data_IF_340762694028
#
_entry.id   IF_340762694028
#
_cell.length_a   1.000
_cell.length_b   1.000
_cell.length_c   1.000
_cell.angle_alpha   90.00
_cell.angle_beta   90.00
_cell.angle_gamma   90.00
#
_symmetry.space_group_name_H-M   'P 1'
#
loop_
_entity.id
_entity.type
_entity.pdbx_description
1 polymer ?
#
# COMPACT_ATOMS: atom_id res chain seq x y z
N UNK A 1 -12.63 -6.77 41.77
CA UNK A 1 -12.72 -7.17 40.60
C UNK A 1 -12.77 -6.00 39.87
N UNK A 2 -11.42 -5.16 39.81
CA UNK A 2 -11.32 -3.68 40.07
C UNK A 2 -9.73 -3.32 39.57
N UNK A 3 -9.13 -4.25 39.04
CA UNK A 3 -7.87 -4.21 38.59
C UNK A 3 -7.41 -4.83 37.20
N UNK A 4 -7.84 -4.50 36.44
CA UNK A 4 -7.34 -4.49 34.84
C UNK A 4 -8.31 -4.07 33.76
N UNK A 5 -8.34 -2.28 34.41
CA UNK A 5 -8.74 -1.18 33.40
C UNK A 5 -7.49 -0.58 33.50
N UNK A 6 -6.38 -1.02 33.49
CA UNK A 6 -5.41 0.54 33.12
C UNK A 6 -3.76 -0.57 32.59
N UNK A 7 -4.65 -1.65 31.96
CA UNK A 7 -2.93 -2.14 30.95
C UNK A 7 -3.21 -1.65 29.81
N UNK A 8 -2.45 -0.25 29.45
CA UNK A 8 -2.24 0.37 28.12
C UNK A 8 -2.04 -0.74 27.05
N UNK A 9 -3.18 -0.38 26.46
CA UNK A 9 -2.72 -1.47 24.64
C UNK A 9 -1.58 -1.77 24.45
N UNK A 10 -0.68 -2.69 23.42
CA UNK A 10 0.58 -2.46 22.82
C UNK A 10 0.24 -1.52 21.70
N UNK A 11 1.45 -1.06 21.62
CA UNK A 11 1.42 0.06 20.39
C UNK A 11 0.99 -0.57 19.19
N UNK A 12 1.43 0.00 18.01
CA UNK A 12 1.26 -0.60 16.63
C UNK A 12 1.58 -1.90 15.91
N UNK A 13 0.80 -2.09 15.55
CA UNK A 13 1.34 -4.01 14.62
C UNK A 13 0.46 -3.69 13.23
N UNK A 14 1.30 -4.35 12.60
CA UNK A 14 1.29 -4.83 10.89
C UNK A 14 0.59 -5.78 10.95
N UNK A 15 -0.43 -5.96 10.25
CA UNK A 15 -1.59 -7.00 10.13
C UNK A 15 -0.75 -7.49 8.17
N UNK A 16 -0.93 -8.79 8.19
CA UNK A 16 -0.81 -9.31 6.31
C UNK A 16 -2.08 -10.15 5.88
N UNK A 17 -3.46 -9.64 5.75
CA UNK A 17 -4.15 -10.17 5.43
C UNK A 17 -4.88 -11.72 4.01
N UNK A 18 -3.17 -11.49 3.65
CA UNK A 18 -2.83 -12.02 1.95
C UNK A 18 -1.98 -11.63 1.40
N UNK A 19 -1.83 -12.40 0.46
CA UNK A 19 -0.57 -12.27 -0.20
C UNK A 19 -1.20 -12.05 -1.90
N UNK A 20 -2.20 -11.98 -2.05
CA UNK A 20 -3.26 -11.71 -3.30
C UNK A 20 -2.89 -9.85 -3.62
N UNK A 21 -2.09 -10.23 -4.87
CA UNK A 21 -1.91 -8.86 -5.27
C UNK A 21 -1.69 -8.78 -7.13
N UNK A 22 -2.38 -7.63 -7.83
CA UNK A 22 -2.27 -7.91 -8.97
C UNK A 22 -0.84 -6.82 -9.14
N UNK A 23 0.10 -6.32 -8.51
CA UNK A 23 1.11 -5.73 -8.83
C UNK A 23 2.77 -6.95 -8.98
N UNK A 24 3.43 -6.50 -9.72
CA UNK A 24 5.09 -6.90 -9.46
C UNK A 24 6.11 -5.77 -9.24
N UNK A 25 5.64 -5.21 -8.03
CA UNK A 25 5.94 -3.77 -8.03
C UNK A 25 7.74 -4.15 -7.58
N UNK A 26 8.98 -3.46 -8.20
CA UNK A 26 10.44 -3.83 -8.48
C UNK A 26 10.90 -3.91 -6.68
N UNK A 27 10.52 -3.27 -5.81
CA UNK A 27 10.51 -2.97 -4.79
C UNK A 27 10.34 -3.87 -3.77
N UNK A 28 9.54 -5.23 -4.03
CA UNK A 28 8.48 -6.32 -3.46
C UNK A 28 9.06 -7.11 -4.36
N UNK A 29 8.01 -8.58 -3.60
CA UNK A 29 8.70 -9.58 -3.76
C UNK A 29 7.44 -10.51 -3.89
N UNK A 30 7.75 -12.26 -4.03
CA UNK A 30 6.38 -13.58 -4.45
C UNK A 30 5.74 -13.61 -3.12
N UNK A 31 6.39 -12.92 -1.83
CA UNK A 31 6.04 -12.99 -0.10
C UNK A 31 5.24 -12.29 -0.35
N UNK A 32 4.83 -11.12 -0.96
CA UNK A 32 3.77 -10.29 -0.80
C UNK A 32 3.04 -10.13 -1.82
N UNK A 33 3.40 -10.94 -2.78
CA UNK A 33 2.88 -10.88 -4.34
C UNK A 33 2.25 -12.12 -4.94
N UNK A 34 1.07 -12.46 -5.30
CA UNK A 34 0.70 -13.23 -5.96
C UNK A 34 0.82 -12.79 -7.39
N UNK A 35 1.10 -11.62 -7.99
CA UNK A 35 1.29 -11.25 -9.34
C UNK A 35 2.73 -11.98 -9.66
N UNK A 36 4.23 -11.79 -8.79
CA UNK A 36 5.29 -11.80 -8.76
C UNK A 36 5.27 -13.45 -8.30
N UNK A 37 4.85 -14.04 -7.67
CA UNK A 37 4.78 -15.62 -8.12
C UNK A 37 4.14 -15.64 -9.61
N UNK A 38 3.76 -15.50 -10.03
CA UNK A 38 3.16 -15.87 -11.17
C UNK A 38 4.59 -15.64 -12.38
N UNK A 39 4.84 -14.60 -12.25
CA UNK A 39 5.96 -13.95 -13.17
C UNK A 39 7.63 -15.07 -12.85
N UNK A 40 7.26 -15.25 -11.54
CA UNK A 40 8.73 -16.60 -11.74
C UNK A 40 8.12 -17.57 -11.52
N UNK A 41 7.17 -18.33 -12.04
CA UNK A 41 6.31 -19.55 -12.32
C UNK A 41 6.23 -20.12 -10.25
N UNK A 42 6.34 -19.50 -9.86
CA UNK A 42 5.96 -19.98 -8.26
C UNK A 42 4.43 -20.63 -8.10
N UNK A 43 4.17 -21.85 -8.15
CA UNK A 43 3.28 -22.15 -7.89
C UNK A 43 2.21 -21.40 -7.09
N UNK A 44 0.99 -20.72 -6.94
CA UNK A 44 -0.06 -20.02 -6.27
C UNK A 44 -0.49 -21.24 -5.34
N UNK A 45 -0.45 -21.34 -4.11
CA UNK A 45 -1.47 -21.93 -3.44
C UNK A 45 -2.86 -21.32 -2.83
N UNK A 46 -3.57 -21.69 -3.69
CA UNK A 46 -5.28 -21.44 -3.00
C UNK A 46 -5.06 -21.23 -1.78
N UNK A 47 -5.02 -20.51 -1.21
CA UNK A 47 -6.22 -20.16 -0.01
C UNK A 47 -7.84 -19.58 0.00
N UNK A 48 -7.74 -19.84 1.15
CA UNK A 48 -9.51 -18.75 0.87
C UNK A 48 -9.40 -17.52 1.26
N UNK A 49 -9.64 -16.70 0.17
CA UNK A 49 -9.32 -15.04 0.74
C UNK A 49 -10.19 -14.79 1.52
N UNK A 50 -11.22 -15.30 1.74
CA UNK A 50 -12.14 -14.35 3.17
C UNK A 50 -11.73 -15.27 4.51
N UNK A 51 -10.85 -16.51 4.45
CA UNK A 51 -10.87 -16.42 5.68
C UNK A 51 -9.32 -15.89 6.27
N UNK A 52 -9.51 -15.44 7.62
CA UNK A 52 -8.80 -14.96 8.08
C UNK A 52 -8.67 -15.64 9.86
N UNK A 53 -7.78 -15.88 10.43
CA UNK A 53 -7.40 -16.74 11.78
C UNK A 53 -8.13 -15.71 12.74
N UNK A 54 -9.08 -16.77 13.64
CA UNK A 54 -9.36 -15.69 14.87
C UNK A 54 -7.93 -15.38 15.75
N UNK A 55 -7.08 -16.11 15.93
CA UNK A 55 -5.68 -15.09 16.26
C UNK A 55 -5.51 -13.72 16.05
N UNK A 56 -5.75 -13.91 14.85
CA UNK A 56 -5.09 -12.73 14.18
C UNK A 56 -5.88 -11.66 14.23
N UNK A 57 -7.44 -11.65 14.51
CA UNK A 57 -8.29 -10.80 14.75
C UNK A 57 -7.95 -10.50 15.94
N UNK A 58 -8.26 -11.33 17.61
CA UNK A 58 -7.69 -10.94 18.63
C UNK A 58 -6.73 -10.81 19.01
N UNK A 59 -6.02 -10.76 18.21
CA UNK A 59 -4.71 -10.13 18.33
C UNK A 59 -4.67 -8.73 17.83
N UNK A 60 -5.25 -7.71 17.12
CA UNK A 60 -5.75 -6.96 16.41
C UNK A 60 -6.18 -6.19 17.00
N UNK A 61 -6.93 -6.54 17.71
CA UNK A 61 -8.01 -6.06 18.65
C UNK A 61 -7.06 -5.74 19.90
N UNK A 62 -6.02 -6.52 20.29
CA UNK A 62 -5.36 -5.47 21.48
C UNK A 62 -4.93 -4.39 21.37
N UNK A 63 -4.50 -3.94 19.54
CA UNK A 63 -3.18 -3.40 19.45
C UNK A 63 -4.09 -1.70 19.28
N UNK A 64 -3.48 -0.78 19.86
CA UNK A 64 -4.05 0.69 19.34
C UNK A 64 -3.92 1.27 18.10
N UNK A 65 -3.32 0.78 17.22
CA UNK A 65 -3.33 1.17 16.35
C UNK A 65 -2.78 -0.55 15.02
N UNK A 66 -3.23 -0.31 14.30
CA UNK A 66 -3.55 -1.50 13.16
C UNK A 66 -3.24 -1.03 11.67
N UNK A 67 -1.84 -1.31 11.43
CA UNK A 67 -1.37 -1.13 10.00
C UNK A 67 -2.03 -2.72 9.35
N UNK A 68 -2.86 -2.08 8.26
CA UNK A 68 -3.13 -3.18 7.31
C UNK A 68 -2.36 -3.44 6.19
N UNK A 69 -1.15 -4.23 5.53
CA UNK A 69 -0.70 -4.12 4.44
C UNK A 69 -0.98 -5.40 3.76
N UNK A 70 0.34 -5.98 3.51
CA UNK A 70 0.47 -7.23 2.65
C UNK A 70 0.40 -7.08 1.51
N UNK A 71 -0.25 -8.22 0.73
CA UNK A 71 -0.86 -7.77 -1.26
C UNK A 71 -1.41 -6.81 -1.28
N UNK A 72 -2.52 -6.38 -1.94
CA UNK A 72 -3.68 -5.50 -2.16
C UNK A 72 -4.53 -5.86 -1.29
N UNK A 73 -4.65 -4.99 -0.47
CA UNK A 73 -6.00 -5.04 0.95
C UNK A 73 -7.55 -5.60 0.14
N UNK A 74 -7.41 -4.45 -0.74
CA UNK A 74 -8.84 -4.43 -1.30
C UNK A 74 -9.29 -5.56 -2.57
N UNK A 75 -7.94 -6.31 -2.63
CA UNK A 75 -8.29 -7.76 -3.30
C UNK A 75 -8.49 -8.89 -2.51
N UNK A 76 -7.71 -8.77 -1.03
CA UNK A 76 -7.93 -9.57 -0.18
C UNK A 76 -9.26 -9.62 1.02
N UNK A 77 -10.26 -10.10 0.11
CA UNK A 77 -11.49 -10.41 1.33
C UNK A 77 -11.80 -10.45 3.11
N UNK A 78 -10.50 -10.68 3.47
CA UNK A 78 -10.10 -10.92 4.97
C UNK A 78 -9.93 -9.94 5.15
N UNK A 79 -9.53 -8.39 4.26
CA UNK A 79 -9.08 -7.24 4.96
C UNK A 79 -10.65 -7.32 5.43
N UNK A 80 -11.75 -6.91 4.70
CA UNK A 80 -13.18 -6.14 5.06
C UNK A 80 -13.52 -7.22 6.55
N UNK A 81 -13.42 -8.30 6.50
CA UNK A 81 -13.53 -9.65 7.88
C UNK A 81 -12.72 -8.48 8.86
N UNK A 82 -11.37 -8.61 8.56
CA UNK A 82 -10.57 -7.53 10.31
C UNK A 82 -11.06 -6.47 10.06
N UNK A 83 -11.34 -5.61 9.40
CA UNK A 83 -12.26 -4.37 9.93
C UNK A 83 -13.21 -4.14 10.45
N UNK A 84 -14.08 -5.46 10.49
CA UNK A 84 -15.62 -5.60 10.84
C UNK A 84 -15.78 -6.18 12.24
N UNK A 85 -14.19 -6.66 12.36
CA UNK A 85 -14.04 -6.99 14.21
C UNK A 85 -12.89 -6.27 14.51
N UNK A 86 -12.51 -4.85 14.29
CA UNK A 86 -11.70 -4.40 15.28
C UNK A 86 -12.64 -3.45 16.28
N UNK A 87 -11.74 -2.68 17.26
CA UNK A 87 -12.80 -1.98 18.26
C UNK A 87 -12.67 -0.62 17.34
N UNK A 88 -13.52 -0.02 17.10
CA UNK A 88 -14.16 1.46 17.07
C UNK A 88 -12.96 2.38 17.08
N UNK A 89 -12.54 2.33 18.53
CA UNK A 89 -11.46 3.20 18.74
C UNK A 89 -9.70 3.17 18.76
N UNK A 90 -10.08 1.99 17.72
CA UNK A 90 -8.65 1.66 17.12
C UNK A 90 -8.48 2.72 16.17
N UNK A 91 -6.84 3.52 15.89
CA UNK A 91 -6.66 3.70 14.57
C UNK A 91 -5.80 2.65 13.65
N UNK A 92 -6.66 3.01 12.28
CA UNK A 92 -6.40 1.84 11.30
C UNK A 92 -5.77 2.45 9.93
N UNK A 93 -4.88 2.35 9.74
CA UNK A 93 -4.14 2.52 8.43
C UNK A 93 -4.26 1.44 7.15
N UNK A 94 -5.04 0.98 6.41
CA UNK A 94 -5.07 1.11 5.41
C UNK A 94 -4.15 1.21 4.25
N UNK A 95 -3.07 -0.03 3.22
CA UNK A 95 -2.06 0.47 2.23
C UNK A 95 -2.11 0.12 1.23
N UNK A 96 -3.15 0.98 0.26
CA UNK A 96 -3.42 0.81 -1.34
C UNK A 96 -2.30 0.96 -2.39
N UNK A 97 -2.59 -0.13 -3.31
CA UNK A 97 -1.86 0.33 -4.36
C UNK A 97 -2.37 1.39 -5.28
N UNK A 98 -4.41 1.64 -5.24
CA UNK A 98 -4.56 2.64 -5.88
C UNK A 98 -4.94 2.05 -7.15
N UNK A 99 -4.72 0.70 -7.56
CA UNK A 99 -5.24 0.23 -9.14
C UNK A 99 -6.81 -0.55 -9.02
N UNK A 100 -7.32 -0.59 -7.54
CA UNK A 100 -8.73 -1.24 -7.78
C UNK A 100 -9.54 0.01 -6.45
N UNK A 101 -10.54 -0.29 -6.91
CA UNK A 101 -11.97 0.61 -5.95
C UNK A 101 -11.91 -0.17 -4.84
N UNK A 102 -12.30 0.20 -3.70
CA UNK A 102 -12.99 -0.48 -2.58
C UNK A 102 -14.23 -0.88 -2.83
N UNK A 103 -14.56 -2.27 -2.47
CA UNK A 103 -16.23 -2.68 -2.91
C UNK A 103 -16.88 -1.33 -1.30
N UNK A 104 -18.21 -1.39 -1.95
CA UNK A 104 -19.07 -0.66 -0.72
C UNK A 104 -19.45 -1.32 0.01
N UNK A 105 -18.72 -2.44 0.97
CA UNK A 105 -19.21 -3.32 1.66
C UNK A 105 -17.84 -2.98 2.86
N UNK A 106 -16.54 -2.80 1.66
CA UNK A 106 -15.37 -1.96 2.75
C UNK A 106 -15.22 -0.62 2.98
N UNK A 107 -16.20 0.12 2.23
CA UNK A 107 -16.26 1.63 2.50
C UNK A 107 -17.14 1.32 4.23
N UNK A 108 -18.37 0.84 4.05
CA UNK A 108 -18.98 0.90 5.18
C UNK A 108 -18.54 -0.25 6.07
N UNK A 109 -17.47 -0.75 5.86
CA UNK A 109 -16.98 -1.55 7.08
C UNK A 109 -16.02 0.04 7.70
N UNK A 110 -15.52 0.54 6.55
CA UNK A 110 -14.49 1.52 7.06
C UNK A 110 -15.03 2.95 7.95
N UNK A 111 -16.48 2.95 7.60
CA UNK A 111 -17.54 4.04 8.32
C UNK A 111 -17.68 3.89 9.70
N UNK A 112 -17.28 2.43 9.95
CA UNK A 112 -17.92 2.03 11.48
C UNK A 112 -16.54 2.23 12.39
N UNK A 113 -15.17 2.70 12.06
CA UNK A 113 -13.97 3.04 12.85
C UNK A 113 -14.18 4.20 13.41
N UNK A 114 -13.57 4.98 14.06
CA UNK A 114 -13.25 6.33 14.54
C UNK A 114 -12.11 7.02 13.82
N UNK A 115 -11.04 6.47 13.89
CA UNK A 115 -9.62 6.84 12.94
C UNK A 115 -9.09 5.60 12.20
N UNK A 116 -9.49 6.60 10.63
CA UNK A 116 -8.95 4.85 9.71
C UNK A 116 -7.95 6.12 8.94
N UNK A 117 -7.28 5.96 7.98
CA UNK A 117 -6.42 6.15 7.05
C UNK A 117 -6.50 5.24 6.07
N UNK A 118 -6.41 6.05 4.85
CA UNK A 118 -6.24 5.24 3.71
C UNK A 118 -4.80 5.74 2.99
N UNK A 119 -3.82 5.22 2.87
CA UNK A 119 -2.36 5.40 2.62
C UNK A 119 -2.33 4.89 1.26
N UNK A 120 -2.20 5.87 0.05
CA UNK A 120 -1.85 5.31 -1.01
C UNK A 120 0.12 4.94 -1.44
N UNK A 121 0.11 3.79 -1.89
CA UNK A 121 1.80 4.23 -2.27
C UNK A 121 2.53 4.35 -3.83
N UNK A 122 2.61 5.35 -3.23
CA UNK A 122 3.05 6.14 -4.67
C UNK A 122 4.51 6.58 -4.80
N UNK A 123 5.32 5.87 -5.76
CA UNK A 123 6.95 5.77 -5.53
C UNK A 123 7.55 6.71 -6.69
N UNK A 124 6.66 6.85 -7.42
CA UNK A 124 6.96 7.99 -8.52
C UNK A 124 5.67 8.57 -9.04
N UNK A 125 5.80 9.09 -10.54
CA UNK A 125 4.45 9.97 -11.13
C UNK A 125 5.00 9.13 -12.59
N UNK A 126 4.04 9.27 -13.43
CA UNK A 126 4.19 8.78 -14.85
C UNK A 126 4.57 7.53 -15.02
N UNK A 127 5.34 7.85 -15.90
CA UNK A 127 6.49 6.31 -16.52
C UNK A 127 6.98 5.74 -15.44
N UNK A 128 7.95 6.42 -14.26
CA UNK A 128 8.42 5.86 -13.21
C UNK A 128 7.50 5.63 -12.17
N UNK A 129 6.05 5.86 -12.21
CA UNK A 129 5.39 4.75 -11.12
C UNK A 129 5.01 3.53 -12.03
N UNK A 130 4.59 3.82 -13.18
CA UNK A 130 4.35 2.40 -13.90
C UNK A 130 5.50 1.26 -14.15
N UNK A 131 6.74 2.13 -14.25
CA UNK A 131 7.77 1.34 -13.92
C UNK A 131 8.16 0.68 -12.69
N UNK A 132 7.77 1.06 -11.51
CA UNK A 132 7.88 0.70 -10.14
C UNK A 132 7.13 -0.30 -9.62
N UNK A 133 5.48 0.51 -10.19
CA UNK A 133 4.41 -0.79 -9.73
C UNK A 133 3.96 -1.54 -11.57
N UNK A 134 4.71 -1.82 -11.79
CA UNK A 134 4.22 -2.85 -12.99
C UNK A 134 3.32 -4.03 -12.16
N UNK A 135 2.35 -3.78 -13.13
CA UNK A 135 1.82 -3.71 -14.51
C UNK A 135 1.12 -2.33 -14.49
N UNK A 136 0.70 -1.50 -13.17
CA UNK A 136 -0.46 -0.51 -12.76
C UNK A 136 0.19 0.53 -14.14
N UNK A 137 -1.38 1.21 -14.03
CA UNK A 137 -1.50 2.43 -14.97
C UNK A 137 -2.00 3.44 -13.94
N UNK A 138 -1.07 4.56 -14.38
CA UNK A 138 -0.60 6.09 -13.86
C UNK A 138 -1.82 6.83 -13.63
N UNK A 139 -2.61 6.82 -15.02
CA UNK A 139 -4.06 7.78 -15.09
C UNK A 139 -5.32 6.98 -14.45
N UNK A 140 -5.52 5.59 -14.21
CA UNK A 140 -6.25 4.69 -13.85
C UNK A 140 -5.94 4.90 -12.28
N UNK A 141 -4.94 4.81 -11.80
CA UNK A 141 -4.75 5.22 -10.38
C UNK A 141 -4.63 6.61 -10.18
N UNK A 142 -4.48 7.61 -9.98
CA UNK A 142 -4.93 8.71 -10.38
C UNK A 142 -6.31 8.78 -10.13
N UNK A 143 -7.02 8.46 -10.97
CA UNK A 143 -8.24 8.23 -11.45
C UNK A 143 -9.07 7.73 -10.05
N UNK A 144 -8.60 6.73 -9.86
CA UNK A 144 -8.98 5.87 -8.53
C UNK A 144 -8.85 6.71 -7.04
N UNK A 145 -7.81 7.10 -6.75
CA UNK A 145 -7.58 8.05 -5.70
C UNK A 145 -8.63 9.11 -5.85
N UNK A 146 -8.63 10.27 -6.84
CA UNK A 146 -9.56 11.34 -6.84
C UNK A 146 -10.61 10.68 -6.83
N UNK A 147 -11.41 9.63 -7.22
CA UNK A 147 -12.40 8.84 -6.98
C UNK A 147 -12.82 8.30 -5.34
N UNK A 148 -11.59 8.03 -4.66
CA UNK A 148 -11.69 7.94 -3.20
C UNK A 148 -11.82 9.07 -2.64
N UNK A 149 -11.57 10.20 -2.79
CA UNK A 149 -11.54 11.48 -1.97
C UNK A 149 -12.75 11.99 -2.40
N UNK A 150 -13.68 11.65 -3.24
CA UNK A 150 -15.38 11.90 -3.30
C UNK A 150 -16.13 10.83 -2.62
N UNK A 151 -15.46 9.86 -2.67
CA UNK A 151 -16.74 8.69 -2.06
C UNK A 151 -16.28 8.09 -0.77
N UNK A 152 -15.02 8.16 -0.16
CA UNK A 152 -14.77 7.42 1.11
C UNK A 152 -15.84 7.83 2.30
N UNK A 153 -15.71 7.50 3.14
CA UNK A 153 -16.59 8.16 4.52
C UNK A 153 -15.86 9.30 4.83
N UNK A 154 -16.38 10.12 5.95
CA UNK A 154 -16.25 11.33 6.08
C UNK A 154 -15.14 11.30 7.24
N UNK A 155 -14.99 9.94 8.42
CA UNK A 155 -14.21 9.57 9.07
C UNK A 155 -12.63 9.42 8.23
N UNK A 156 -12.81 9.23 6.98
CA UNK A 156 -11.41 8.86 6.58
C UNK A 156 -10.70 9.74 6.26
N UNK A 157 -9.05 9.54 6.78
CA UNK A 157 -7.83 10.66 5.91
C UNK A 157 -7.24 9.89 5.11
N UNK A 158 -6.28 11.01 4.65
CA UNK A 158 -5.82 10.36 3.39
C UNK A 158 -4.21 10.68 3.10
N UNK A 159 -3.56 9.67 3.27
CA UNK A 159 -1.74 9.62 3.15
C UNK A 159 -1.11 8.85 1.96
N UNK A 160 -0.43 9.45 2.18
CA UNK A 160 0.57 8.81 0.64
C UNK A 160 1.82 8.29 0.99
N UNK A 161 2.43 7.07 0.82
CA UNK A 161 3.33 6.94 1.16
C UNK A 161 4.37 6.17 0.15
N UNK A 162 5.55 6.66 0.33
CA UNK A 162 6.97 6.77 -1.00
C UNK A 162 7.28 5.84 -0.11
N UNK A 163 7.87 4.57 -0.91
CA UNK A 163 8.76 3.88 -0.79
C UNK A 163 10.30 3.77 -1.46
N UNK A 164 11.61 4.99 -0.56
CA UNK A 164 12.65 5.14 -1.07
C UNK A 164 13.56 4.40 -1.76
N UNK A 165 13.95 4.15 -3.12
CA UNK A 165 15.19 2.88 -3.48
C UNK A 165 15.80 3.89 -4.31
N UNK A 166 16.99 2.97 -4.42
CA UNK A 166 18.00 3.79 -5.55
C UNK A 166 18.04 4.37 -6.22
N UNK A 167 16.59 3.71 -7.07
CA UNK A 167 16.20 4.07 -8.42
C UNK A 167 15.15 5.89 -8.66
N UNK A 168 14.50 5.73 -7.28
CA UNK A 168 13.76 6.94 -6.86
C UNK A 168 13.59 7.90 -5.72
N UNK A 169 15.18 8.22 -5.17
CA UNK A 169 15.47 9.02 -4.37
C UNK A 169 15.77 10.34 -5.11
N UNK A 170 16.04 10.48 -6.16
CA UNK A 170 16.64 11.70 -6.89
C UNK A 170 15.34 12.42 -7.20
N UNK A 171 13.93 11.80 -7.23
CA UNK A 171 12.90 12.09 -8.09
C UNK A 171 11.29 12.29 -6.86
N UNK A 172 11.90 12.59 -5.83
CA UNK A 172 10.45 12.30 -4.55
C UNK A 172 10.18 14.13 -4.90
N UNK A 173 10.81 14.95 -5.22
CA UNK A 173 10.09 16.30 -5.48
C UNK A 173 8.77 16.60 -6.95
N UNK A 174 9.30 15.42 -7.66
CA UNK A 174 7.92 15.55 -8.87
C UNK A 174 7.44 14.89 -7.91
N UNK A 175 7.02 13.35 -6.62
CA UNK A 175 5.56 13.15 -6.21
C UNK A 175 5.19 14.03 -5.53
N UNK A 176 6.00 14.80 -4.26
CA UNK A 176 5.54 16.01 -3.88
C UNK A 176 4.46 16.98 -4.60
N UNK A 177 5.51 17.60 -5.60
CA UNK A 177 5.13 18.47 -6.72
C UNK A 177 3.36 17.95 -6.80
N UNK A 178 3.39 16.57 -7.59
CA UNK A 178 2.34 15.75 -8.20
C UNK A 178 0.94 15.83 -7.11
N UNK A 179 1.31 15.81 -5.50
CA UNK A 179 0.71 15.75 -4.81
C UNK A 179 -0.13 17.02 -4.51
N UNK A 180 0.69 18.23 -4.37
CA UNK A 180 0.45 19.75 -4.44
C UNK A 180 -0.41 19.75 -4.93
N UNK A 181 -0.53 19.36 -6.26
CA UNK A 181 -1.26 19.94 -7.52
C UNK A 181 -2.55 19.37 -7.75
N UNK A 182 -2.67 18.31 -7.37
CA UNK A 182 -3.53 17.10 -8.04
C UNK A 182 -4.31 16.52 -6.68
N UNK A 183 -4.08 16.64 -5.46
CA UNK A 183 -4.69 15.65 -4.10
C UNK A 183 -5.36 16.91 -3.88
N UNK A 184 -6.37 16.87 -3.09
CA UNK A 184 -7.42 17.82 -2.33
C UNK A 184 -6.59 18.03 -0.87
N UNK A 185 -5.58 19.05 -0.75
CA UNK A 185 -5.36 19.43 0.79
C UNK A 185 -5.91 19.12 1.74
N UNK A 186 -7.29 19.69 1.66
CA UNK A 186 -7.90 19.37 2.72
C UNK A 186 -9.58 18.64 2.23
N UNK A 187 -9.56 17.65 3.29
CA UNK A 187 -11.15 16.98 3.38
C UNK A 187 -11.26 16.92 4.72
N UNK A 188 -12.82 17.36 4.67
CA UNK A 188 -13.70 17.81 6.20
C UNK A 188 -12.51 17.81 7.50
N UNK A 189 -11.80 19.18 7.05
CA UNK A 189 -10.96 19.26 8.18
C UNK A 189 -9.43 18.69 8.11
N UNK A 190 -9.46 17.66 7.61
CA UNK A 190 -8.43 16.98 7.80
C UNK A 190 -7.41 17.19 6.37
N UNK A 191 -6.27 17.10 6.91
CA UNK A 191 -5.05 17.19 5.39
C UNK A 191 -4.17 16.10 5.14
N UNK A 192 -3.98 15.72 3.94
CA UNK A 192 -3.77 14.79 2.93
C UNK A 192 -1.89 14.89 3.57
N UNK A 193 -1.54 13.63 4.56
CA UNK A 193 -0.39 13.73 4.59
C UNK A 193 0.97 12.65 3.55
N UNK A 194 2.13 13.13 3.69
CA UNK A 194 3.15 12.18 2.98
C UNK A 194 4.21 11.79 3.76
N UNK A 195 4.38 10.30 4.04
CA UNK A 195 5.22 9.44 4.91
C UNK A 195 6.31 8.50 3.64
N UNK A 196 7.27 8.37 4.50
CA UNK A 196 8.43 7.53 3.82
C UNK A 196 9.22 6.66 4.13
N UNK A 197 8.85 5.09 3.34
CA UNK A 197 9.58 4.21 3.67
C UNK A 197 11.24 3.50 3.13
N UNK A 198 11.78 2.95 3.52
CA UNK A 198 12.64 2.49 2.78
C UNK A 198 12.81 1.44 2.29
N UNK A 199 13.47 0.99 0.93
CA UNK A 199 13.49 -0.42 0.48
C UNK A 199 14.92 -0.94 1.17
N UNK A 200 14.48 -1.94 0.84
CA UNK A 200 15.75 -2.67 1.39
C UNK A 200 16.64 -2.67 0.09
N UNK A 201 18.23 -3.08 -0.34
CA UNK A 201 19.66 -3.08 -1.08
C UNK A 201 19.07 -3.69 -2.18
N UNK A 202 17.78 -4.44 -2.51
CA UNK A 202 17.81 -5.62 -3.28
C UNK A 202 17.80 -4.92 -4.97
N UNK A 203 17.86 -3.62 -5.24
CA UNK A 203 17.97 -3.11 -6.26
C UNK A 203 19.34 -3.31 -7.17
N UNK A 204 19.80 -3.88 -7.56
CA UNK A 204 21.36 -4.55 -8.68
C UNK A 204 20.74 -4.18 -9.64
N UNK A 205 22.13 -3.75 -10.46
CA UNK A 205 22.06 -3.64 -11.85
C UNK A 205 21.49 -5.21 -12.37
N UNK A 206 21.85 -6.49 -12.46
CA UNK A 206 22.01 -7.12 -12.98
C UNK A 206 20.19 -7.63 -12.64
N UNK A 207 19.60 -7.52 -11.42
CA UNK A 207 17.92 -7.31 -11.32
C UNK A 207 17.45 -6.92 -12.16
N UNK A 208 17.58 -5.38 -12.14
CA UNK A 208 17.23 -4.41 -12.77
C UNK A 208 16.79 -4.90 -14.88
N UNK A 209 18.25 -5.04 -15.25
CA UNK A 209 18.48 -5.55 -16.57
C UNK A 209 17.70 -6.84 -16.52
N UNK A 210 17.42 -7.50 -15.84
CA UNK A 210 16.54 -8.72 -16.06
C UNK A 210 15.16 -8.43 -16.03
N UNK A 211 14.77 -7.80 -15.64
CA UNK A 211 13.35 -6.93 -15.24
C UNK A 211 12.75 -6.31 -17.00
N UNK A 212 14.28 -5.00 -17.24
CA UNK A 212 14.20 -4.38 -18.21
C UNK A 212 13.62 -5.30 -19.92
N UNK A 213 14.57 -6.68 -19.70
CA UNK A 213 13.93 -7.65 -20.70
C UNK A 213 12.86 -8.50 -20.81
N UNK A 214 13.08 -8.90 -19.58
CA UNK A 214 11.39 -9.42 -19.52
C UNK A 214 10.33 -8.94 -19.52
N UNK A 215 10.05 -7.27 -19.47
CA UNK A 215 8.89 -6.17 -19.61
C UNK A 215 8.93 -5.26 -20.10
N UNK A 216 10.04 -5.36 -21.44
CA UNK A 216 10.35 -4.76 -22.31
C UNK A 216 9.98 -3.42 -21.85
N UNK A 217 11.16 -2.82 -20.97
CA UNK A 217 11.21 -1.65 -20.68
C UNK A 217 13.02 -0.98 -20.49
N UNK A 218 12.88 -0.07 -20.02
CA UNK A 218 14.58 0.60 -19.96
C UNK A 218 14.50 1.69 -18.88
N UNK A 219 15.33 1.01 -17.93
CA UNK A 219 15.40 1.53 -16.14
C UNK A 219 15.75 2.68 -16.30
N UNK A 220 17.22 2.63 -17.38
CA UNK A 220 18.18 3.61 -17.40
C UNK A 220 17.78 5.27 -17.89
N UNK A 221 16.94 4.75 -18.95
CA UNK A 221 16.15 5.89 -19.61
C UNK A 221 15.06 6.24 -18.59
N UNK A 222 14.60 5.29 -17.91
CA UNK A 222 13.39 5.99 -16.95
C UNK A 222 13.50 6.94 -15.79
N UNK A 223 14.81 6.46 -15.47
CA UNK A 223 15.76 7.26 -14.25
C UNK A 223 17.48 7.53 -14.31
N UNK A 224 17.29 8.49 -15.61
CA UNK A 224 18.95 8.52 -15.42
C UNK A 224 19.68 9.22 -14.29
N UNK A 225 19.14 9.81 -13.25
CA UNK A 225 19.91 10.40 -12.71
C UNK A 225 20.10 9.09 -11.23
N UNK A 226 19.32 7.62 -11.40
CA UNK A 226 20.01 6.69 -10.98
C UNK A 226 21.32 5.89 -11.21
N UNK A 227 21.71 6.24 -12.35
CA UNK A 227 22.38 5.23 -13.26
C UNK A 227 23.62 4.91 -12.52
N UNK A 228 24.25 6.10 -12.03
CA UNK A 228 25.74 5.89 -11.80
C UNK A 228 25.28 5.59 -10.13
N UNK A 229 24.35 5.22 -9.14
CA UNK A 229 24.51 4.91 -7.90
C UNK A 229 24.00 3.87 -7.81
N UNK A 230 23.35 2.69 -9.24
CA UNK A 230 23.20 1.24 -9.36
C UNK A 230 24.44 0.70 -10.15
N UNK A 231 25.07 1.18 -10.96
CA UNK A 231 26.18 0.91 -11.49
C UNK A 231 27.61 0.25 -11.08
N UNK A 232 27.92 1.85 -9.74
CA UNK A 232 28.87 1.64 -9.02
C UNK A 232 28.53 0.87 -7.42
#
# INVERSE_FOLDING_TARGET
MELLESASRPGASTFNPGSICNLACVTCGPNSSTRWQKELGIPIVPGNPRAIDQKIIDRARLMTSVVVGGGEPVLNFSTETLLANLNKDQTVSVHFNGTVRPSQSFLDKSSELSNIHYVFSIDGVNKRFEYLRWPAKWDQVVQNILWLFEHAPDNVEFGINITISKLNQHYQDEIVDWVSQTIPQNRQGKSTYISYNQAGDILKQKYLDDLDQKRNLDWRKTFPLAVDNIIN
#
